data_IF_386793116506
#
_entry.id   IF_386793116506
#
_cell.length_a   1.000
_cell.length_b   1.000
_cell.length_c   1.000
_cell.angle_alpha   90.00
_cell.angle_beta   90.00
_cell.angle_gamma   90.00
#
_symmetry.space_group_name_H-M   'P 1'
#
loop_
_entity.id
_entity.type
_entity.pdbx_description
1 polymer ?
#
# COMPACT_ATOMS: atom_id res chain seq x y z
N UNK A 1 3.45 31.81 43.34
CA UNK A 1 4.13 31.99 42.16
C UNK A 1 5.02 30.76 42.59
N UNK A 2 6.08 30.03 43.36
CA UNK A 2 7.04 29.15 43.29
C UNK A 2 6.06 27.83 43.63
N UNK A 3 4.81 27.49 43.60
CA UNK A 3 4.73 26.59 43.43
C UNK A 3 3.85 26.02 42.18
N UNK A 4 3.59 27.10 41.87
CA UNK A 4 2.97 26.79 40.24
C UNK A 4 3.75 26.93 39.00
N UNK A 5 5.12 27.46 39.29
CA UNK A 5 6.05 26.81 38.30
C UNK A 5 6.95 25.42 39.03
N UNK A 6 7.02 24.76 40.02
CA UNK A 6 7.05 23.64 40.40
C UNK A 6 5.87 22.58 39.91
N UNK A 7 4.79 22.37 40.10
CA UNK A 7 3.76 21.89 39.23
C UNK A 7 4.38 22.02 37.66
N UNK A 8 4.23 22.90 37.17
CA UNK A 8 4.32 23.02 35.53
C UNK A 8 5.93 22.50 34.92
N UNK A 9 6.92 22.50 35.99
CA UNK A 9 8.42 21.89 35.74
C UNK A 9 8.41 20.37 35.59
N UNK A 10 6.94 19.87 36.50
CA UNK A 10 6.71 18.51 36.56
C UNK A 10 6.19 17.84 35.79
N UNK A 11 5.13 18.64 34.98
CA UNK A 11 4.12 18.32 33.79
C UNK A 11 5.16 18.26 32.77
N UNK A 12 6.06 19.33 32.41
CA UNK A 12 6.59 19.69 31.54
C UNK A 12 7.86 17.84 31.29
N UNK A 13 8.48 17.80 32.18
CA UNK A 13 8.82 16.34 32.92
C UNK A 13 8.52 15.31 32.42
N UNK A 14 7.05 15.08 32.38
CA UNK A 14 6.97 13.88 32.72
C UNK A 14 6.05 13.50 31.19
N UNK A 15 5.82 14.96 30.35
CA UNK A 15 5.61 14.75 29.11
C UNK A 15 6.80 14.68 28.15
N UNK A 16 7.61 14.73 28.64
CA UNK A 16 9.27 14.70 27.80
C UNK A 16 9.71 13.20 28.08
N UNK A 17 9.57 12.35 29.42
CA UNK A 17 9.66 11.13 29.36
C UNK A 17 8.87 10.32 28.83
N UNK A 18 7.56 10.39 28.76
CA UNK A 18 6.37 9.92 28.13
C UNK A 18 7.05 10.06 26.67
N UNK A 19 7.31 10.84 25.81
CA UNK A 19 7.42 11.33 24.37
C UNK A 19 8.55 10.43 23.87
N UNK A 20 9.52 9.77 24.92
CA UNK A 20 11.52 9.10 24.62
C UNK A 20 10.08 7.79 24.66
N UNK A 21 9.68 7.42 24.99
CA UNK A 21 9.02 5.90 25.36
C UNK A 21 8.25 5.58 24.35
N UNK A 22 7.32 6.54 23.44
CA UNK A 22 6.73 6.22 22.16
C UNK A 22 7.45 6.36 21.16
N UNK A 23 9.03 7.22 21.21
CA UNK A 23 10.24 6.90 20.11
C UNK A 23 11.03 5.86 19.39
N UNK A 24 10.47 4.85 20.85
CA UNK A 24 11.30 3.05 21.15
C UNK A 24 10.93 2.35 20.50
N UNK A 25 9.58 2.54 20.43
CA UNK A 25 8.50 1.25 20.07
C UNK A 25 8.36 1.71 18.28
N UNK A 26 8.51 2.48 17.78
CA UNK A 26 8.38 3.44 16.64
C UNK A 26 9.21 2.71 15.21
N UNK A 27 10.53 1.78 15.71
CA UNK A 27 11.82 1.44 15.09
C UNK A 27 11.15 -0.09 14.16
N UNK A 28 10.42 -0.01 13.20
CA UNK A 28 10.51 -1.19 12.55
C UNK A 28 11.40 -2.13 12.28
N UNK A 29 11.20 -3.55 13.38
CA UNK A 29 12.36 -4.21 13.09
C UNK A 29 12.51 -4.99 11.41
N UNK A 30 13.08 -4.41 10.69
CA UNK A 30 13.00 -4.85 9.41
C UNK A 30 14.29 -6.82 9.62
N UNK A 31 13.45 -7.78 9.91
CA UNK A 31 14.14 -9.22 9.43
C UNK A 31 14.74 -9.43 8.74
N UNK A 32 14.04 -9.05 7.27
CA UNK A 32 14.53 -9.50 5.60
C UNK A 32 14.19 -8.08 5.08
N UNK A 33 15.70 -7.39 4.47
CA UNK A 33 15.30 -6.06 3.68
C UNK A 33 14.39 -6.87 2.41
N UNK A 34 13.90 -6.09 1.50
CA UNK A 34 13.50 -6.20 0.21
C UNK A 34 14.05 -7.51 -0.47
N UNK A 35 13.40 -8.51 -0.81
CA UNK A 35 14.07 -9.47 -1.61
C UNK A 35 13.35 -9.71 -3.23
N UNK A 36 14.17 -9.72 -4.44
CA UNK A 36 12.83 -10.11 -5.52
C UNK A 36 12.53 -11.73 -5.26
N UNK A 37 11.48 -11.82 -5.50
CA UNK A 37 10.67 -13.14 -5.67
C UNK A 37 9.88 -13.49 -7.17
N UNK A 38 9.37 -14.62 -7.03
CA UNK A 38 8.76 -14.97 -8.74
C UNK A 38 8.14 -13.91 -8.83
N UNK A 39 6.97 -13.88 -9.54
CA UNK A 39 6.19 -12.98 -9.91
C UNK A 39 4.71 -13.87 -9.92
N UNK A 40 4.89 -15.21 -10.44
CA UNK A 40 3.66 -15.94 -10.46
C UNK A 40 4.03 -16.40 -9.06
N UNK A 41 4.38 -16.30 -8.02
CA UNK A 41 4.47 -16.97 -6.72
C UNK A 41 2.57 -16.55 -6.23
N UNK A 42 2.39 -17.05 -5.58
CA UNK A 42 1.06 -17.21 -5.11
C UNK A 42 0.65 -15.80 -4.13
N UNK A 43 1.28 -15.76 -2.96
CA UNK A 43 0.79 -14.77 -2.50
C UNK A 43 1.09 -13.33 -3.31
N UNK A 44 1.96 -13.06 -4.02
CA UNK A 44 2.42 -12.24 -5.11
C UNK A 44 1.08 -11.82 -5.77
N UNK A 45 0.40 -12.91 -6.63
CA UNK A 45 -0.94 -12.78 -7.06
C UNK A 45 -1.65 -12.69 -6.22
N UNK A 46 -2.14 -13.16 -5.26
CA UNK A 46 -2.96 -12.79 -3.86
C UNK A 46 -2.82 -11.61 -3.70
N UNK A 47 -1.45 -10.61 -3.11
CA UNK A 47 -1.45 -9.02 -3.34
C UNK A 47 -1.87 -8.21 -4.27
N UNK A 48 -1.43 -8.72 -5.51
CA UNK A 48 -1.66 -8.21 -6.81
C UNK A 48 -3.63 -7.83 -6.76
N UNK A 49 -3.98 -9.00 -6.80
CA UNK A 49 -5.38 -9.43 -6.77
C UNK A 49 -6.41 -8.19 -5.72
N UNK A 50 -5.82 -7.93 -4.08
CA UNK A 50 -6.09 -7.27 -3.37
C UNK A 50 -5.75 -5.89 -4.06
N UNK A 51 -4.83 -5.44 -4.08
CA UNK A 51 -4.42 -4.20 -4.66
C UNK A 51 -4.89 -3.37 -6.17
N UNK A 52 -5.36 -4.68 -6.90
CA UNK A 52 -6.10 -4.15 -8.36
C UNK A 52 -7.53 -3.85 -7.58
N UNK A 53 -7.90 -4.45 -6.44
CA UNK A 53 -9.69 -4.27 -6.48
C UNK A 53 -9.82 -2.92 -5.34
N UNK A 54 -8.86 -2.69 -4.69
CA UNK A 54 -8.97 -1.23 -3.59
C UNK A 54 -8.38 -0.33 -4.68
N UNK A 55 -7.56 -0.33 -5.32
CA UNK A 55 -7.35 0.72 -6.77
C UNK A 55 -8.53 0.99 -7.88
N UNK A 56 -9.21 -0.05 -7.99
CA UNK A 56 -10.66 0.34 -8.65
C UNK A 56 -11.52 0.73 -7.78
N UNK A 57 -11.95 0.36 -6.19
CA UNK A 57 -12.28 1.18 -5.80
C UNK A 57 -12.51 3.13 -5.10
N UNK A 58 -10.76 2.97 -5.27
CA UNK A 58 -10.44 4.12 -4.85
C UNK A 58 -10.48 5.29 -6.30
N UNK A 59 -10.03 4.54 -7.25
CA UNK A 59 -10.24 4.88 -8.53
C UNK A 59 -11.48 6.31 -9.06
N UNK A 60 -11.33 7.47 -9.77
CA UNK A 60 -12.51 7.75 -10.18
C UNK A 60 -13.23 7.38 -11.62
N UNK A 61 -12.09 6.55 -12.27
CA UNK A 61 -13.00 6.32 -13.93
C UNK A 61 -13.91 5.58 -13.21
N UNK A 62 -15.04 5.55 -14.75
CA UNK A 62 -16.26 4.96 -14.96
C UNK A 62 -15.72 3.41 -15.03
N UNK A 63 -14.72 2.64 -15.53
CA UNK A 63 -14.22 1.26 -15.76
C UNK A 63 -13.74 0.81 -15.07
N UNK A 64 -13.43 -0.53 -15.01
CA UNK A 64 -12.42 -1.24 -14.03
C UNK A 64 -10.82 -0.90 -14.60
N UNK A 65 -10.00 -1.35 -14.33
CA UNK A 65 -8.29 -1.58 -14.45
C UNK A 65 -7.88 -3.16 -14.10
N UNK A 66 -7.31 -3.21 -15.19
CA UNK A 66 -6.93 -4.96 -14.78
C UNK A 66 -5.50 -4.96 -14.87
N UNK A 67 -4.32 -5.66 -14.11
CA UNK A 67 -3.06 -5.91 -14.26
C UNK A 67 -2.38 -6.32 -15.76
N UNK A 68 -1.69 -5.73 -16.69
CA UNK A 68 -1.13 -5.91 -18.03
C UNK A 68 -0.03 -7.00 -17.62
N UNK A 69 1.05 -5.92 -16.98
CA UNK A 69 1.76 -6.96 -16.32
C UNK A 69 2.56 -6.21 -15.39
N UNK A 70 3.24 -7.25 -14.35
CA UNK A 70 4.03 -7.35 -13.18
C UNK A 70 5.85 -6.98 -13.74
N UNK A 71 5.92 -5.87 -13.31
CA UNK A 71 7.44 -5.65 -13.94
C UNK A 71 8.27 -6.04 -12.55
N UNK A 72 7.89 -5.89 -11.61
CA UNK A 72 8.68 -6.05 -10.37
C UNK A 72 8.09 -6.57 -9.29
N UNK A 73 8.62 -7.76 -8.64
CA UNK A 73 7.79 -8.33 -7.21
C UNK A 73 8.89 -8.87 -5.98
N UNK A 74 8.59 -7.94 -5.24
CA UNK A 74 9.91 -7.97 -4.04
C UNK A 74 9.24 -8.27 -2.55
N UNK A 75 9.49 -9.12 -1.63
CA UNK A 75 9.41 -9.47 -0.32
C UNK A 75 9.92 -8.84 1.30
N UNK A 76 9.44 -8.02 1.53
CA UNK A 76 10.35 -7.63 3.04
C UNK A 76 9.75 -8.69 4.28
N UNK A 77 10.32 -8.76 4.97
CA UNK A 77 9.48 -9.11 6.32
C UNK A 77 9.98 -8.29 7.56
N UNK A 78 9.12 -7.48 7.97
CA UNK A 78 9.43 -6.64 9.27
C UNK A 78 8.63 -7.55 10.65
N UNK A 79 7.78 -6.92 11.52
CA UNK A 79 6.63 -7.27 12.08
C UNK A 79 5.86 -7.62 10.99
N UNK A 80 5.63 -7.39 9.77
CA UNK A 80 4.40 -8.42 8.64
C UNK A 80 5.63 -8.52 8.11
N UNK A 81 4.64 -9.23 6.68
CA UNK A 81 4.84 -9.38 5.44
C UNK A 81 4.35 -8.20 4.59
N UNK A 82 5.34 -7.79 3.74
CA UNK A 82 5.48 -6.94 2.88
C UNK A 82 5.82 -7.10 1.50
N UNK A 83 5.08 -6.46 0.68
CA UNK A 83 4.93 -6.84 -0.77
C UNK A 83 5.23 -5.52 -1.46
N UNK A 84 6.28 -4.90 -2.46
CA UNK A 84 6.29 -4.45 -3.16
C UNK A 84 6.10 -4.96 -4.56
N UNK A 85 4.94 -4.36 -5.19
CA UNK A 85 4.83 -4.96 -6.56
C UNK A 85 4.78 -3.90 -7.66
N UNK A 86 5.40 -3.86 -8.47
CA UNK A 86 5.56 -2.66 -9.68
C UNK A 86 4.47 -3.49 -10.69
N UNK A 87 3.66 -2.42 -11.26
CA UNK A 87 2.51 -3.44 -12.40
C UNK A 87 2.01 -2.17 -13.47
N UNK A 88 2.24 -2.87 -14.52
CA UNK A 88 1.77 -2.01 -15.51
C UNK A 88 0.11 -2.41 -15.37
N UNK A 89 -1.08 -1.68 -15.36
CA UNK A 89 -2.07 -1.86 -15.47
C UNK A 89 -3.08 -1.41 -16.75
N UNK A 90 -3.80 -1.89 -17.49
CA UNK A 90 -4.88 -0.93 -18.30
C UNK A 90 -6.29 -1.46 -18.15
N UNK A 91 -7.30 0.07 -18.67
CA UNK A 91 -8.40 0.33 -18.32
C UNK A 91 -9.11 -1.14 -19.27
N UNK A 92 -10.35 -1.71 -18.57
CA UNK A 92 -10.64 -2.66 -19.10
C UNK A 92 -11.87 -1.94 -20.29
N UNK A 93 -13.03 -2.34 -20.73
CA UNK A 93 -13.97 -2.42 -21.38
C UNK A 93 -15.24 -2.37 -20.41
N UNK A 94 -15.08 -2.93 -19.06
CA UNK A 94 -16.18 -3.46 -18.45
C UNK A 94 -16.11 -1.84 -17.37
N UNK A 95 -17.48 -1.57 -17.03
CA UNK A 95 -17.71 -0.61 -15.87
C UNK A 95 -17.64 -0.83 -14.81
N UNK A 96 -17.25 -0.60 -13.69
CA UNK A 96 -16.63 -0.87 -11.96
C UNK A 96 -18.01 -1.27 -11.57
N UNK A 97 -19.70 -1.29 -11.94
CA UNK A 97 -20.60 -2.10 -11.76
C UNK A 97 -20.47 -3.48 -11.22
N UNK A 98 -19.89 -3.93 -12.69
CA UNK A 98 -19.62 -5.51 -13.37
C UNK A 98 -18.53 -5.70 -12.49
N UNK A 99 -19.25 -6.79 -11.52
CA UNK A 99 -18.21 -7.88 -10.61
C UNK A 99 -17.07 -8.39 -11.25
N UNK A 100 -16.96 -8.80 -12.70
CA UNK A 100 -16.75 -9.77 -14.10
C UNK A 100 -14.96 -9.40 -13.47
N UNK A 101 -14.90 -10.54 -13.50
CA UNK A 101 -13.32 -10.83 -13.25
C UNK A 101 -12.45 -10.98 -14.37
N UNK A 102 -13.01 -11.44 -15.40
CA UNK A 102 -12.38 -11.60 -16.22
C UNK A 102 -13.03 -10.82 -17.84
N UNK A 103 -12.48 -9.51 -17.49
CA UNK A 103 -12.60 -8.01 -18.68
C UNK A 103 -11.78 -8.13 -19.77
N UNK A 104 -11.97 -7.67 -20.39
CA UNK A 104 -11.20 -7.65 -21.70
C UNK A 104 -10.39 -5.75 -21.77
N UNK A 105 -9.44 -6.00 -22.10
CA UNK A 105 -8.66 -4.60 -22.17
C UNK A 105 -9.72 -3.63 -23.20
N UNK A 106 -9.62 -1.96 -23.29
CA UNK A 106 -9.95 -0.83 -24.00
C UNK A 106 -9.30 -1.12 -25.28
N UNK A 107 -9.72 -1.40 -26.66
CA UNK A 107 -9.10 -1.16 -27.85
C UNK A 107 -9.62 -0.02 -28.46
N UNK A 108 -10.77 1.15 -28.29
CA UNK A 108 -10.37 2.41 -28.52
C UNK A 108 -9.40 2.95 -28.07
N UNK A 109 -8.76 3.24 -29.18
CA UNK A 109 -7.27 4.57 -28.73
C UNK A 109 -7.21 5.93 -28.18
N UNK A 110 -9.45 6.14 -28.44
CA UNK A 110 -9.37 7.44 -27.80
C UNK A 110 -10.02 7.40 -26.19
N UNK A 111 -10.14 6.14 -25.66
CA UNK A 111 -10.73 5.55 -24.40
C UNK A 111 -9.14 4.41 -23.72
N UNK A 112 -8.36 4.48 -24.58
CA UNK A 112 -7.31 3.48 -23.87
C UNK A 112 -6.41 4.81 -22.54
N UNK A 113 -6.22 3.54 -21.38
CA UNK A 113 -5.52 4.08 -20.49
C UNK A 113 -4.60 3.18 -20.07
N UNK A 114 -2.92 3.57 -19.59
CA UNK A 114 -2.20 2.94 -19.62
C UNK A 114 -1.60 3.51 -18.64
N UNK A 115 -1.51 2.68 -17.31
CA UNK A 115 -1.20 3.38 -16.05
C UNK A 115 0.88 2.33 -15.72
N UNK A 116 1.79 2.82 -15.13
CA UNK A 116 2.77 1.88 -14.72
C UNK A 116 3.89 2.75 -14.18
#
# INVERSE_FOLDING_TARGET
>A
MVRLCQALLLVVATMALASRGVQAWSSTKVVRTFQDIPQNYVYVQQALWFAMKEYNKASRDKFSFRALKVLKSQEQVTDSLEYYIEVKIARTICKKISEDENCAFQEDPKMQKVCG
#
